data_IF_543943313003
#
_entry.id   IF_543943313003
#
_cell.length_a   1.000
_cell.length_b   1.000
_cell.length_c   1.000
_cell.angle_alpha   90.00
_cell.angle_beta   90.00
_cell.angle_gamma   90.00
#
_symmetry.space_group_name_H-M   'P 1'
#
loop_
_entity.id
_entity.type
_entity.pdbx_description
1 polymer ?
#
# COMPACT_ATOMS: atom_id res chain seq x y z
N UNK A 1 9.73 9.82 3.40
CA UNK A 1 10.99 9.40 3.77
C UNK A 1 10.71 9.14 5.21
N UNK A 2 10.45 7.47 5.64
CA UNK A 2 9.87 7.69 7.25
C UNK A 2 10.57 6.11 7.64
N UNK A 3 10.55 5.49 6.57
CA UNK A 3 11.32 3.86 7.32
C UNK A 3 12.75 4.05 7.39
N UNK A 4 13.59 4.28 6.88
CA UNK A 4 14.59 4.63 6.97
C UNK A 4 14.73 5.50 8.19
N UNK A 5 14.51 6.40 9.02
CA UNK A 5 14.38 6.80 10.00
C UNK A 5 13.96 5.69 11.16
N UNK A 6 13.08 5.04 11.01
CA UNK A 6 12.48 3.98 12.08
C UNK A 6 13.70 2.92 11.91
N UNK A 7 13.66 2.70 10.83
CA UNK A 7 15.16 0.97 10.89
C UNK A 7 16.27 1.94 11.21
N UNK A 8 16.89 3.04 11.12
CA UNK A 8 18.27 3.33 11.43
C UNK A 8 18.25 4.19 13.04
N UNK A 9 17.09 4.00 13.76
CA UNK A 9 16.97 4.83 14.93
C UNK A 9 18.12 4.97 15.80
N UNK A 10 19.00 4.02 15.75
CA UNK A 10 20.52 4.13 16.90
C UNK A 10 21.79 5.08 16.49
N UNK A 11 20.86 5.50 15.13
CA UNK A 11 22.10 6.47 14.51
C UNK A 11 21.50 7.71 15.07
N UNK A 12 20.31 8.25 14.78
CA UNK A 12 19.76 9.58 15.06
C UNK A 12 19.82 9.56 16.86
N UNK A 13 19.50 8.35 17.69
CA UNK A 13 19.04 8.52 18.92
C UNK A 13 20.72 8.18 19.95
N UNK A 14 21.90 7.67 19.01
CA UNK A 14 23.09 7.68 19.86
C UNK A 14 23.30 6.24 20.19
N UNK A 15 22.46 5.10 21.09
CA UNK A 15 22.22 4.40 21.24
C UNK A 15 21.18 3.40 20.68
N UNK A 16 21.42 1.88 20.57
CA UNK A 16 20.38 0.83 20.70
C UNK A 16 19.56 0.66 21.85
N UNK A 17 18.51 1.98 21.11
CA UNK A 17 17.19 1.95 22.30
C UNK A 17 16.07 1.11 21.66
N UNK A 18 15.59 1.24 20.55
CA UNK A 18 15.07 0.29 19.81
C UNK A 18 15.78 -0.99 19.51
N UNK A 19 15.10 -2.06 19.34
CA UNK A 19 15.28 -3.64 18.52
C UNK A 19 14.69 -3.57 17.53
N UNK A 20 15.12 -4.27 16.44
CA UNK A 20 14.79 -4.49 14.97
C UNK A 20 13.07 -4.52 14.58
N UNK A 21 12.22 -5.91 15.87
CA UNK A 21 10.76 -5.95 15.79
C UNK A 21 10.06 -4.91 16.52
N UNK A 22 10.86 -3.31 17.28
CA UNK A 22 10.41 -2.68 17.62
C UNK A 22 9.83 -1.33 16.77
N UNK A 23 11.04 -1.78 16.13
CA UNK A 23 10.73 -0.79 14.73
C UNK A 23 10.13 -1.43 13.87
N UNK A 24 10.25 -2.56 13.51
CA UNK A 24 8.83 -2.95 12.59
C UNK A 24 7.47 -2.67 13.05
N UNK A 25 7.16 -2.54 14.21
CA UNK A 25 6.16 -2.52 15.00
C UNK A 25 5.42 -1.05 14.70
N UNK A 26 6.78 -0.12 14.88
CA UNK A 26 6.42 0.97 14.75
C UNK A 26 5.80 1.88 12.72
N UNK A 27 6.84 0.50 12.16
CA UNK A 27 6.84 0.78 10.65
C UNK A 27 5.44 0.30 10.32
N UNK A 28 4.79 -0.40 10.85
CA UNK A 28 3.47 -1.26 11.05
C UNK A 28 2.08 -0.05 10.99
N UNK A 29 2.62 0.78 12.23
CA UNK A 29 1.13 1.77 12.45
C UNK A 29 1.42 2.79 11.51
N UNK A 30 2.51 3.06 11.18
CA UNK A 30 2.71 4.07 9.75
C UNK A 30 1.67 3.34 8.77
N UNK A 31 2.21 2.29 7.98
CA UNK A 31 1.11 1.66 7.29
C UNK A 31 -0.46 1.67 7.45
N UNK A 32 -0.51 1.30 8.72
CA UNK A 32 -2.10 1.30 8.88
C UNK A 32 -2.97 2.86 8.70
N UNK A 33 -1.68 3.48 9.29
CA UNK A 33 -2.05 5.35 9.30
C UNK A 33 -2.58 5.47 8.19
N UNK A 34 -1.27 5.22 7.18
CA UNK A 34 -1.27 5.15 5.57
C UNK A 34 -2.33 4.22 4.58
N UNK A 35 -2.89 3.62 5.22
CA UNK A 35 -3.82 2.78 4.67
C UNK A 35 -4.90 3.50 4.37
N UNK A 36 -6.10 4.26 5.18
CA UNK A 36 -6.63 4.63 5.14
C UNK A 36 -6.90 5.64 4.12
N UNK A 37 -6.26 6.75 3.72
CA UNK A 37 -6.01 7.70 2.84
C UNK A 37 -6.01 6.88 1.37
N UNK A 38 -5.47 5.45 1.24
CA UNK A 38 -4.48 5.18 0.42
C UNK A 38 -6.31 4.43 -0.06
N UNK A 39 -7.18 4.00 0.96
CA UNK A 39 -8.42 3.08 0.60
C UNK A 39 -9.35 4.43 0.20
N UNK A 40 -9.32 5.25 0.85
CA UNK A 40 -10.05 6.86 0.61
C UNK A 40 -9.95 7.15 -1.37
N UNK A 41 -8.28 7.25 -1.41
CA UNK A 41 -8.24 7.31 -3.20
C UNK A 41 -8.62 6.23 -3.90
N UNK A 42 -8.17 4.76 -3.39
CA UNK A 42 -9.12 4.06 -4.61
C UNK A 42 -10.51 4.30 -4.54
N UNK A 43 -11.12 4.37 -3.59
CA UNK A 43 -12.80 4.69 -3.81
C UNK A 43 -12.79 5.63 -4.65
N UNK A 44 -12.72 7.19 -4.47
CA UNK A 44 -12.42 7.99 -5.48
C UNK A 44 -12.27 8.10 -6.60
N UNK A 45 -11.07 7.28 -6.80
CA UNK A 45 -10.39 6.62 -8.14
C UNK A 45 -11.59 5.57 -9.09
N UNK A 46 -12.25 5.09 -8.03
CA UNK A 46 -13.33 3.88 -8.87
C UNK A 46 -14.93 4.81 -8.58
N UNK A 47 -15.10 5.80 -7.95
CA UNK A 47 -16.30 6.01 -8.30
C UNK A 47 -16.07 7.39 -9.38
N UNK A 48 -15.04 8.15 -9.83
CA UNK A 48 -14.65 9.01 -10.78
C UNK A 48 -14.66 8.14 -12.50
N UNK A 49 -14.07 7.20 -12.40
CA UNK A 49 -13.94 6.31 -13.78
C UNK A 49 -15.11 5.38 -13.70
N UNK A 50 -16.32 5.20 -12.86
CA UNK A 50 -17.17 4.79 -12.92
C UNK A 50 -18.01 5.40 -13.91
N UNK A 51 -18.22 6.73 -13.11
CA UNK A 51 -19.55 8.06 -13.19
C UNK A 51 -18.65 8.27 -15.20
N UNK A 52 -16.83 8.19 -15.67
CA UNK A 52 -16.55 8.43 -16.70
C UNK A 52 -17.35 6.97 -17.95
N UNK A 53 -17.59 6.22 -17.23
CA UNK A 53 -17.82 4.65 -18.05
C UNK A 53 -19.44 4.82 -17.97
N UNK A 54 -20.42 5.24 -17.60
CA UNK A 54 -21.51 6.09 -17.77
C UNK A 54 -21.72 6.68 -19.08
N UNK A 55 -20.77 8.10 -19.21
CA UNK A 55 -21.01 8.83 -19.92
C UNK A 55 -20.34 8.53 -21.30
N UNK A 56 -19.82 7.44 -21.39
CA UNK A 56 -19.19 6.62 -22.59
C UNK A 56 -17.72 7.21 -23.00
N UNK A 57 -17.13 7.61 -22.17
CA UNK A 57 -15.88 8.72 -22.34
C UNK A 57 -14.51 8.04 -21.86
N UNK A 58 -14.82 6.17 -21.24
CA UNK A 58 -13.96 5.90 -20.84
C UNK A 58 -13.38 5.31 -21.67
N UNK A 59 -11.76 4.47 -21.37
CA UNK A 59 -10.85 4.01 -22.29
C UNK A 59 -10.50 2.24 -21.33
N UNK A 60 -10.37 1.91 -22.20
CA UNK A 60 -9.95 0.19 -21.41
C UNK A 60 -8.92 0.53 -21.10
N UNK A 61 -7.83 0.88 -21.09
CA UNK A 61 -6.16 0.87 -20.18
C UNK A 61 -6.90 1.81 -19.09
N UNK A 62 -7.79 3.05 -18.54
CA UNK A 62 -8.12 3.36 -18.14
C UNK A 62 -9.01 2.97 -16.78
N UNK A 63 -9.72 1.60 -17.44
CA UNK A 63 -10.39 0.68 -16.40
C UNK A 63 -9.72 -0.37 -15.41
N UNK A 64 -8.92 -0.98 -16.75
CA UNK A 64 -8.18 -2.25 -16.18
C UNK A 64 -6.85 -1.41 -15.57
N UNK A 65 -6.55 -0.69 -15.50
CA UNK A 65 -5.31 0.31 -14.63
C UNK A 65 -6.04 0.58 -13.20
N UNK A 66 -7.77 1.05 -13.22
CA UNK A 66 -8.28 1.75 -11.52
C UNK A 66 -8.55 0.23 -11.56
N UNK A 67 -9.21 -0.90 -12.18
CA UNK A 67 -9.66 -2.23 -11.78
C UNK A 67 -8.35 -3.00 -10.74
N UNK A 68 -6.66 -2.69 -11.09
CA UNK A 68 -6.13 -3.31 -10.88
C UNK A 68 -5.59 -2.12 -9.46
N UNK A 69 -5.79 -1.34 -9.82
CA UNK A 69 -5.35 0.20 -8.54
C UNK A 69 -5.61 -0.75 -7.40
N UNK A 70 -7.78 -0.49 -7.65
CA UNK A 70 -8.57 -0.59 -6.60
C UNK A 70 -8.39 -2.19 -5.69
N UNK A 71 -8.16 -2.94 -6.94
CA UNK A 71 -8.12 -4.32 -6.43
C UNK A 71 -7.02 -4.64 -5.36
N UNK A 72 -5.54 -4.11 -5.56
CA UNK A 72 -4.36 -4.28 -5.02
C UNK A 72 -4.70 -3.32 -3.60
N UNK A 73 -5.10 -2.00 -4.30
CA UNK A 73 -5.16 -1.01 -3.09
C UNK A 73 -5.94 -1.78 -1.73
N UNK A 74 -7.31 -2.12 -2.12
CA UNK A 74 -7.95 -2.94 -1.11
C UNK A 74 -7.22 -4.31 -0.62
N UNK A 75 -6.87 -4.85 -0.76
CA UNK A 75 -6.02 -6.28 -1.01
C UNK A 75 -4.94 -5.92 0.23
N UNK A 76 -4.48 -4.32 0.01
CA UNK A 76 -3.00 -4.20 0.84
C UNK A 76 -3.99 -3.58 2.22
N UNK A 77 -4.97 -2.87 2.07
CA UNK A 77 -5.44 -2.71 3.13
C UNK A 77 -5.94 -3.24 4.41
N UNK A 78 -7.18 -4.48 3.38
CA UNK A 78 -8.17 -5.17 4.33
C UNK A 78 -7.09 -6.90 4.96
N UNK A 79 -6.72 -6.97 3.72
CA UNK A 79 -6.00 -8.24 3.82
C UNK A 79 -4.24 -8.59 4.36
N UNK A 80 -3.02 -7.72 3.66
CA UNK A 80 -2.05 -7.88 3.98
C UNK A 80 -1.56 -7.31 5.47
N UNK A 81 -2.47 -5.79 5.51
CA UNK A 81 -1.96 -5.32 6.97
C UNK A 81 -2.55 -6.00 8.44
N UNK A 82 -3.54 -6.55 7.87
CA UNK A 82 -4.01 -7.34 9.52
C UNK A 82 -3.50 -8.57 9.66
N UNK A 83 -2.97 -9.17 8.04
CA UNK A 83 -2.39 -10.32 8.47
C UNK A 83 -0.85 -10.64 9.28
N UNK A 84 -0.17 -9.44 8.69
CA UNK A 84 0.97 -9.02 9.36
C UNK A 84 1.26 -8.33 10.66
N UNK A 85 0.10 -7.32 11.47
CA UNK A 85 -0.18 -7.66 12.29
C UNK A 85 -0.39 -8.79 13.60
N UNK A 86 -1.47 -9.79 12.80
CA UNK A 86 -1.23 -10.78 13.80
C UNK A 86 -0.73 -11.55 13.52
N UNK A 87 0.88 -11.83 13.01
CA UNK A 87 1.97 -12.45 12.84
C UNK A 87 2.95 -11.73 13.53
N UNK A 88 2.83 -10.16 13.90
CA UNK A 88 3.56 -9.53 14.60
C UNK A 88 3.18 -9.85 15.97
N UNK A 89 1.78 -9.41 16.29
CA UNK A 89 0.95 -10.00 17.53
C UNK A 89 1.69 -11.37 18.56
N UNK A 90 2.27 -12.56 17.48
CA UNK A 90 3.07 -13.81 18.06
C UNK A 90 3.56 -13.79 18.46
N UNK A 91 4.34 -12.28 17.95
CA UNK A 91 6.16 -12.01 19.19
C UNK A 91 7.14 -12.04 17.94
N UNK A 92 8.15 -12.29 17.95
CA UNK A 92 9.40 -12.18 17.37
C UNK A 92 9.90 -13.44 16.44
N UNK A 93 9.85 -14.64 16.94
CA UNK A 93 9.52 -15.84 16.37
C UNK A 93 8.95 -16.09 15.15
N UNK A 94 7.11 -15.39 15.25
CA UNK A 94 6.63 -15.52 13.97
C UNK A 94 7.29 -14.11 13.35
N UNK A 95 7.59 -13.33 13.29
CA UNK A 95 8.12 -12.39 12.14
C UNK A 95 9.27 -12.93 11.70
N UNK A 96 10.04 -13.88 12.22
CA UNK A 96 11.36 -14.74 11.61
C UNK A 96 10.68 -15.67 10.55
N UNK A 97 9.86 -16.11 10.40
CA UNK A 97 9.25 -17.60 9.92
C UNK A 97 9.16 -17.07 8.43
N UNK A 98 9.20 -18.14 7.63
CA UNK A 98 9.21 -18.09 5.78
C UNK A 98 7.67 -17.52 5.63
N UNK A 99 6.87 -18.01 6.43
CA UNK A 99 5.40 -17.11 6.27
C UNK A 99 5.19 -16.08 6.50
N UNK A 100 5.71 -15.47 7.63
CA UNK A 100 5.92 -13.65 7.41
C UNK A 100 6.55 -13.01 6.44
N UNK A 101 7.91 -13.49 6.09
CA UNK A 101 8.87 -13.28 5.30
C UNK A 101 7.94 -13.10 3.41
N UNK A 102 7.20 -14.18 3.14
CA UNK A 102 6.40 -14.27 2.28
C UNK A 102 5.18 -13.30 2.12
N UNK A 103 4.44 -13.28 3.09
CA UNK A 103 3.54 -12.21 3.39
C UNK A 103 3.73 -10.40 3.27
N UNK A 104 4.85 -10.54 4.07
CA UNK A 104 5.31 -8.76 3.86
C UNK A 104 6.28 -8.94 2.40
N UNK A 105 6.85 -9.76 1.83
CA UNK A 105 7.08 -9.58 0.25
C UNK A 105 6.32 -9.22 -0.65
N UNK A 106 4.89 -10.03 -0.25
CA UNK A 106 3.98 -10.01 -1.42
C UNK A 106 3.15 -8.90 -1.28
N UNK A 107 2.97 -8.53 0.40
CA UNK A 107 2.32 -6.62 0.45
C UNK A 107 3.19 -5.78 -0.49
N UNK A 108 4.51 -5.77 -0.40
CA UNK A 108 5.54 -4.94 -0.76
C UNK A 108 4.94 -4.87 -2.18
N UNK A 109 5.20 -5.92 -3.02
CA UNK A 109 4.75 -6.41 -4.28
C UNK A 109 3.17 -5.60 -4.56
N UNK A 110 2.63 -5.86 -3.63
CA UNK A 110 0.61 -5.45 -4.12
C UNK A 110 0.58 -4.05 -4.40
N UNK A 111 1.12 -3.46 -2.83
CA UNK A 111 1.58 -1.63 -2.90
C UNK A 111 2.50 -1.06 -4.03
N UNK A 112 3.49 -1.64 -4.69
CA UNK A 112 4.08 -1.36 -5.78
C UNK A 112 3.18 -1.59 -7.06
N UNK A 113 2.17 -2.25 -7.52
CA UNK A 113 1.35 -2.77 -8.34
C UNK A 113 0.26 -1.28 -7.87
N UNK A 114 -0.24 -1.32 -7.36
CA UNK A 114 -0.96 -0.02 -6.98
C UNK A 114 -0.77 1.17 -6.96
N UNK A 115 0.23 1.41 -6.71
CA UNK A 115 0.90 2.63 -7.49
C UNK A 115 0.62 2.86 -8.48
N UNK A 116 1.61 2.08 -9.55
CA UNK A 116 1.86 1.93 -10.89
C UNK A 116 0.44 2.09 -11.67
N UNK A 117 -0.42 1.03 -11.15
CA UNK A 117 -1.77 1.15 -11.70
C UNK A 117 -2.09 2.75 -11.38
N UNK A 118 -2.29 3.17 -10.76
CA UNK A 118 -2.70 4.66 -9.93
C UNK A 118 -1.72 5.40 -11.49
N UNK A 119 -0.63 5.77 -11.41
CA UNK A 119 0.07 6.47 -12.39
C UNK A 119 -0.21 6.44 -13.68
N UNK A 120 -0.81 4.93 -14.22
CA UNK A 120 -1.00 5.20 -15.12
C UNK A 120 -2.58 5.25 -15.37
N UNK A 121 -3.71 5.07 -14.57
CA UNK A 121 -4.82 5.77 -14.26
C UNK A 121 -4.75 7.20 -14.80
N UNK A 122 -4.15 8.26 -13.69
CA UNK A 122 -3.70 9.30 -13.63
C UNK A 122 -3.55 9.71 -15.36
N UNK A 123 -2.31 9.35 -15.78
CA UNK A 123 -1.85 9.77 -17.27
C UNK A 123 -2.74 9.57 -17.96
N UNK A 124 -3.28 8.39 -18.38
CA UNK A 124 -4.25 8.30 -19.66
C UNK A 124 -5.52 9.49 -18.82
N UNK A 125 -5.78 9.65 -17.81
CA UNK A 125 -6.99 10.58 -17.32
C UNK A 125 -6.92 12.06 -17.94
N UNK A 126 -5.64 12.28 -17.34
CA UNK A 126 -5.35 13.78 -18.16
C UNK A 126 -4.65 13.95 -19.30
N UNK A 127 -4.01 12.79 -20.17
CA UNK A 127 -3.99 12.62 -21.64
C UNK A 127 -5.57 13.04 -22.34
N UNK A 128 -6.88 12.39 -21.90
CA UNK A 128 -8.58 12.88 -22.17
C UNK A 128 -8.78 14.07 -22.02
N UNK A 129 -8.40 14.14 -21.44
CA UNK A 129 -8.59 15.78 -21.14
C UNK A 129 -8.09 16.91 -21.62
N UNK A 130 -6.91 16.72 -22.81
CA UNK A 130 -6.40 17.66 -23.06
C UNK A 130 -6.52 17.56 -24.44
N UNK A 131 -7.36 16.67 -25.09
CA UNK A 131 -7.99 16.23 -26.42
C UNK A 131 -9.71 17.06 -26.65
#
# INVERSE_FOLDING_TARGET
MVAPVIFNSSSWLGESVLNRFQEGLMMTEVFVRLSYPLIAVCLFSLAYEVLNYWKKDSDWIALISMSLMVGTGLLFGFYFIPEILHLQSQGPIATQSPVFASIHKTSEICFKITVLSGLVLVFRNILKMSR
#
